data_IF_740071869849
#
_entry.id   IF_740071869849
#
_cell.length_a   1.000
_cell.length_b   1.000
_cell.length_c   1.000
_cell.angle_alpha   90.00
_cell.angle_beta   90.00
_cell.angle_gamma   90.00
#
_symmetry.space_group_name_H-M   'P 1'
#
loop_
_entity.id
_entity.type
_entity.pdbx_description
1 polymer ?
#
# COMPACT_ATOMS: atom_id res chain seq x y z
N UNK A 1 0.78 15.61 15.35
CA UNK A 1 0.42 16.75 14.77
C UNK A 1 -0.45 16.99 14.39
N UNK A 2 -1.45 17.75 14.70
CA UNK A 2 -2.72 18.40 13.91
C UNK A 2 -2.25 18.95 12.83
N UNK A 3 -3.45 19.13 11.77
CA UNK A 3 -2.72 19.52 10.32
C UNK A 3 -3.26 21.26 10.53
N UNK A 4 -1.12 21.36 10.60
CA UNK A 4 -1.55 23.09 10.25
C UNK A 4 -2.20 24.15 10.01
N UNK A 5 -2.37 24.96 10.20
CA UNK A 5 -3.75 26.05 9.70
C UNK A 5 -2.82 26.70 8.38
N UNK A 6 -3.61 26.81 7.67
CA UNK A 6 -2.59 27.83 6.06
C UNK A 6 -1.93 26.79 5.69
N UNK A 7 -1.65 25.39 5.62
CA UNK A 7 -1.10 24.58 5.16
C UNK A 7 -1.41 24.44 3.28
N UNK A 8 -2.72 24.49 3.06
CA UNK A 8 -3.07 24.34 1.73
C UNK A 8 -2.31 25.44 0.46
N UNK A 9 -1.58 26.93 1.26
CA UNK A 9 -0.94 28.02 1.05
C UNK A 9 0.07 27.34 0.86
N UNK A 10 0.80 26.68 1.02
CA UNK A 10 2.17 25.72 0.33
C UNK A 10 1.61 25.18 -0.25
N UNK A 11 1.35 25.45 -1.92
CA UNK A 11 1.10 24.82 -3.24
C UNK A 11 2.13 24.16 -4.00
N UNK A 12 3.67 24.43 -3.16
CA UNK A 12 4.67 23.30 -4.15
C UNK A 12 4.74 22.53 -2.80
N UNK A 13 4.21 21.80 -1.82
CA UNK A 13 4.36 21.10 -0.99
C UNK A 13 4.50 19.72 -1.34
N UNK A 14 5.94 19.02 -1.39
CA UNK A 14 6.44 17.59 -2.41
C UNK A 14 5.56 16.56 -1.14
N UNK A 15 6.08 16.67 0.58
CA UNK A 15 5.50 16.16 1.51
C UNK A 15 5.05 16.36 2.72
N UNK A 16 3.91 15.78 2.85
CA UNK A 16 3.03 15.99 4.30
C UNK A 16 3.34 14.69 5.38
N UNK A 17 3.68 14.85 5.99
CA UNK A 17 3.76 13.50 6.92
C UNK A 17 4.23 13.50 8.57
N UNK A 18 3.54 12.93 9.41
CA UNK A 18 2.98 13.71 10.69
C UNK A 18 1.89 13.76 10.78
N UNK A 19 0.93 13.98 10.05
CA UNK A 19 -0.53 14.77 10.43
C UNK A 19 -1.15 13.80 11.00
N UNK A 20 -1.94 13.84 12.05
CA UNK A 20 -3.08 12.93 12.55
C UNK A 20 -4.15 13.20 11.88
N UNK A 21 -5.27 12.03 12.19
CA UNK A 21 -6.24 11.89 11.25
C UNK A 21 -7.98 12.48 11.19
N UNK A 22 -7.37 13.46 12.77
CA UNK A 22 -8.91 13.96 12.90
C UNK A 22 -8.35 15.85 12.77
N UNK A 23 -9.66 16.58 12.43
CA UNK A 23 -9.56 17.83 12.30
C UNK A 23 -9.29 18.07 10.67
N UNK A 24 -9.46 19.52 10.46
CA UNK A 24 -9.71 20.08 8.96
C UNK A 24 -8.65 19.29 7.35
N UNK A 25 -8.05 18.04 8.00
CA UNK A 25 -7.41 17.23 7.05
C UNK A 25 -8.07 17.36 5.75
N UNK A 26 -9.45 17.04 5.81
CA UNK A 26 -10.26 17.27 4.15
C UNK A 26 -10.06 18.94 3.37
N UNK A 27 -10.41 19.95 4.50
CA UNK A 27 -10.29 20.89 3.57
C UNK A 27 -8.89 21.66 2.83
N UNK A 28 -7.99 21.31 3.44
CA UNK A 28 -6.37 21.72 3.38
C UNK A 28 -5.58 20.63 2.55
N UNK A 29 -5.89 19.25 2.94
CA UNK A 29 -5.48 18.53 1.83
C UNK A 29 -5.37 18.13 0.60
N UNK A 30 -6.51 18.51 0.00
CA UNK A 30 -7.16 18.11 -1.43
C UNK A 30 -6.79 19.46 -1.98
N UNK A 31 -5.69 20.65 -1.46
CA UNK A 31 -5.88 21.90 -2.17
C UNK A 31 -4.27 21.27 -2.42
N UNK A 32 -3.35 20.54 -1.63
CA UNK A 32 -2.13 20.58 -1.87
C UNK A 32 -1.81 19.80 -3.32
N UNK A 33 -1.77 20.14 -4.21
CA UNK A 33 -1.98 19.27 -5.87
C UNK A 33 -0.68 18.64 -6.17
N UNK A 34 0.57 19.15 -5.28
CA UNK A 34 1.69 18.71 -5.86
C UNK A 34 1.95 17.46 -4.97
N UNK A 35 1.37 17.37 -4.15
CA UNK A 35 1.93 16.45 -3.16
C UNK A 35 2.17 14.76 -3.78
N UNK A 36 3.67 14.05 -3.20
CA UNK A 36 3.72 13.01 -3.81
C UNK A 36 3.90 12.06 -2.41
N UNK A 37 3.96 12.41 -1.22
CA UNK A 37 4.47 11.51 -0.15
C UNK A 37 3.61 12.11 1.08
N UNK A 38 2.70 11.54 0.89
CA UNK A 38 1.61 11.20 2.34
C UNK A 38 1.55 10.51 3.75
N UNK A 39 1.67 10.35 4.73
CA UNK A 39 1.83 10.52 5.81
C UNK A 39 0.83 10.80 7.18
N UNK A 40 0.01 9.61 7.43
CA UNK A 40 -1.16 10.31 8.21
C UNK A 40 -1.35 9.13 9.57
N UNK A 41 -1.09 9.64 10.55
CA UNK A 41 -1.14 8.99 11.94
C UNK A 41 -2.83 8.69 12.35
N UNK A 42 -3.05 8.32 13.40
CA UNK A 42 -4.15 8.08 14.26
C UNK A 42 -5.63 7.97 13.40
N UNK A 43 -5.38 7.23 12.32
CA UNK A 43 -6.36 7.01 11.25
C UNK A 43 -7.45 6.28 12.24
N UNK A 44 -9.00 6.85 12.45
CA UNK A 44 -9.43 6.07 12.93
C UNK A 44 -11.06 5.76 11.76
N UNK A 45 -12.00 4.61 12.03
CA UNK A 45 -13.06 4.79 11.28
C UNK A 45 -13.84 6.13 10.88
N UNK A 46 -14.12 6.74 12.33
CA UNK A 46 -14.42 8.24 11.80
C UNK A 46 -13.93 9.51 11.00
N UNK A 47 -12.23 9.41 10.78
CA UNK A 47 -11.78 9.49 10.29
C UNK A 47 -11.60 9.28 8.97
N UNK A 48 -11.22 8.06 8.60
CA UNK A 48 -11.03 7.49 7.35
C UNK A 48 -11.85 7.89 6.15
N UNK A 49 -12.81 8.15 6.07
CA UNK A 49 -13.96 8.44 4.72
C UNK A 49 -13.39 9.99 4.65
N UNK A 50 -13.34 10.93 5.19
CA UNK A 50 -12.86 12.14 5.20
C UNK A 50 -11.32 12.73 4.48
N UNK A 51 -10.73 11.66 5.16
CA UNK A 51 -9.36 11.68 4.57
C UNK A 51 -9.00 10.90 3.14
N UNK A 52 -9.93 9.99 3.11
CA UNK A 52 -10.27 8.98 1.59
C UNK A 52 -10.70 10.21 0.28
N UNK A 53 -11.77 11.19 0.57
CA UNK A 53 -12.12 11.78 0.01
C UNK A 53 -11.15 12.15 -0.12
N UNK A 54 -10.32 12.96 0.19
CA UNK A 54 -9.14 14.17 0.33
C UNK A 54 -8.07 14.06 -0.68
N UNK A 55 -7.61 12.59 -0.38
CA UNK A 55 -6.68 11.71 -1.00
C UNK A 55 -7.10 11.40 -2.58
N UNK A 56 -8.45 11.12 -2.90
CA UNK A 56 -9.33 10.83 -4.01
C UNK A 56 -9.37 12.18 -4.66
N UNK A 57 -9.29 13.56 -4.09
CA UNK A 57 -9.56 14.82 -4.53
C UNK A 57 -8.17 15.43 -5.01
N UNK A 58 -6.82 14.77 -4.47
CA UNK A 58 -5.43 14.96 -5.28
C UNK A 58 -5.65 14.14 -5.96
N UNK A 59 -6.01 12.95 -6.68
CA UNK A 59 -5.73 12.27 -7.66
C UNK A 59 -6.62 12.99 -9.16
N UNK A 60 -7.74 13.50 -8.61
CA UNK A 60 -8.47 14.21 -9.71
C UNK A 60 -7.78 15.20 -10.41
N UNK A 61 -7.59 14.80 -11.81
CA UNK A 61 -6.99 15.96 -12.88
C UNK A 61 -7.74 16.72 -12.93
N UNK A 62 -7.21 18.22 -12.97
CA UNK A 62 -8.12 19.53 -13.04
C UNK A 62 -8.26 19.29 -14.41
N UNK A 63 -9.10 19.31 -15.25
CA UNK A 63 -9.47 19.52 -16.41
C UNK A 63 -9.53 21.15 -17.24
N UNK A 64 -9.15 21.04 -17.76
CA UNK A 64 -9.13 21.90 -19.78
C UNK A 64 -8.24 23.10 -19.68
N UNK A 65 -6.85 23.00 -18.72
CA UNK A 65 -6.22 24.25 -19.05
C UNK A 65 -4.43 24.58 -18.37
N UNK A 66 -4.43 23.02 -17.74
CA UNK A 66 -2.74 23.44 -17.06
C UNK A 66 -1.61 22.11 -17.78
N UNK A 67 -1.22 22.60 -19.14
CA UNK A 67 -0.66 21.56 -20.17
C UNK A 67 0.53 21.36 -19.82
N UNK A 68 1.14 22.06 -18.65
CA UNK A 68 2.57 22.13 -19.07
C UNK A 68 3.29 21.32 -17.46
N UNK A 69 2.92 20.62 -16.31
CA UNK A 69 3.05 20.19 -15.49
C UNK A 69 2.85 18.51 -15.39
N UNK A 70 3.75 17.81 -15.15
CA UNK A 70 3.34 16.61 -15.12
C UNK A 70 2.23 15.68 -13.77
N UNK A 71 1.75 15.37 -14.51
CA UNK A 71 0.44 14.39 -13.70
C UNK A 71 0.98 14.36 -12.48
N UNK A 72 0.65 15.12 -11.08
CA UNK A 72 1.21 15.48 -9.53
C UNK A 72 0.49 14.31 -9.32
N UNK A 73 0.61 13.14 -9.12
CA UNK A 73 0.53 11.71 -8.67
C UNK A 73 0.55 11.51 -7.26
N UNK A 74 0.33 11.21 -5.94
CA UNK A 74 0.89 10.57 -5.23
C UNK A 74 1.65 9.32 -5.58
N UNK A 75 2.61 9.15 -4.54
CA UNK A 75 3.54 7.72 -4.66
C UNK A 75 4.22 7.43 -3.65
N UNK A 76 3.63 8.21 -2.27
CA UNK A 76 3.95 7.16 -0.85
C UNK A 76 2.99 8.15 -0.17
N UNK A 77 2.64 6.95 0.36
CA UNK A 77 1.37 6.62 1.19
C UNK A 77 1.41 6.12 3.01
N UNK A 78 1.56 6.49 3.50
CA UNK A 78 1.77 5.87 5.02
C UNK A 78 0.35 6.27 5.43
N UNK A 79 -0.50 5.24 6.02
CA UNK A 79 -1.41 5.20 6.67
C UNK A 79 -1.16 4.25 8.20
N UNK A 80 -1.03 4.96 9.30
CA UNK A 80 -1.29 4.42 10.73
C UNK A 80 -2.59 4.51 11.65
N UNK A 81 -2.58 3.84 12.24
CA UNK A 81 -4.24 3.74 12.99
C UNK A 81 -5.33 2.36 12.07
N UNK A 82 -6.48 2.35 13.02
CA UNK A 82 -7.25 1.55 12.61
C UNK A 82 -8.12 1.77 11.35
N UNK A 83 -8.43 0.79 10.43
CA UNK A 83 -8.77 0.92 8.78
C UNK A 83 -9.88 -0.14 9.15
N UNK A 84 -9.23 -1.56 9.54
CA UNK A 84 -10.58 -2.48 9.28
C UNK A 84 -10.37 -3.23 8.25
N UNK A 85 -10.59 -2.65 6.75
CA UNK A 85 -10.57 -3.04 5.79
C UNK A 85 -10.06 -1.86 4.54
N UNK A 86 -9.42 -2.45 3.94
CA UNK A 86 -9.13 -1.43 2.48
C UNK A 86 -9.39 -1.13 1.91
N UNK A 87 -9.55 0.81 1.70
CA UNK A 87 -10.61 1.14 0.91
C UNK A 87 -11.06 1.01 -0.58
N UNK A 88 -12.13 1.13 -1.08
CA UNK A 88 -12.56 0.62 -2.07
C UNK A 88 -11.30 1.42 -3.77
N UNK A 89 -11.38 2.65 -3.11
CA UNK A 89 -10.18 3.68 -4.26
C UNK A 89 -8.92 3.60 -3.95
N UNK A 90 -8.10 2.50 -3.36
CA UNK A 90 -7.01 2.27 -3.72
C UNK A 90 -6.33 1.90 -5.25
N UNK A 91 -7.36 1.43 -6.01
CA UNK A 91 -7.10 1.82 -7.35
C UNK A 91 -7.31 2.23 -7.97
N UNK A 92 -7.57 3.73 -7.75
CA UNK A 92 -7.13 4.71 -8.28
C UNK A 92 -6.04 5.49 -7.79
N UNK A 93 -5.19 4.82 -7.11
CA UNK A 93 -3.35 5.03 -6.80
C UNK A 93 -2.10 4.43 -7.32
N UNK A 94 -2.79 4.96 -9.35
CA UNK A 94 -1.96 3.96 -10.00
C UNK A 94 -0.33 4.26 -10.18
N UNK A 95 0.33 5.46 -9.60
CA UNK A 95 1.52 5.80 -9.34
C UNK A 95 1.91 5.45 -7.87
N UNK A 96 1.07 5.04 -7.29
CA UNK A 96 1.72 4.68 -5.65
C UNK A 96 2.60 3.26 -5.78
N UNK A 97 4.45 4.30 -5.51
CA UNK A 97 5.15 3.49 -5.57
C UNK A 97 6.11 2.51 -4.20
N UNK A 98 5.21 3.15 -3.16
CA UNK A 98 5.56 2.57 -1.62
C UNK A 98 4.18 3.05 -0.63
N UNK A 99 3.40 2.16 -0.18
CA UNK A 99 2.18 2.02 0.35
C UNK A 99 3.04 1.48 2.04
N UNK A 100 2.73 2.31 3.02
CA UNK A 100 2.78 1.86 4.54
C UNK A 100 1.36 1.81 5.00
N UNK A 101 1.15 0.21 5.60
CA UNK A 101 -0.36 0.39 6.39
C UNK A 101 0.34 -0.36 7.66
N UNK A 102 0.01 0.64 9.16
CA UNK A 102 0.12 -0.25 9.90
C UNK A 102 -0.79 -0.06 11.38
N UNK A 103 -0.42 -0.37 12.31
CA UNK A 103 -1.72 -0.45 13.65
C UNK A 103 -3.20 -0.44 12.72
N UNK A 104 -3.26 -1.59 11.64
CA UNK A 104 -4.41 -1.48 10.94
C UNK A 104 -5.67 -1.93 10.81
N UNK A 105 -5.50 -2.89 11.94
CA UNK A 105 -6.36 -3.71 12.64
C UNK A 105 -7.37 -4.08 11.06
N UNK A 106 -6.55 -4.70 9.92
CA UNK A 106 -6.74 -5.18 8.95
C UNK A 106 -7.38 -6.64 9.17
N UNK A 107 -9.01 -6.99 9.10
CA UNK A 107 -9.56 -8.52 8.85
C UNK A 107 -9.20 -9.13 7.94
N UNK A 108 -9.23 -8.44 6.58
CA UNK A 108 -9.90 -9.55 5.53
C UNK A 108 -8.50 -9.80 4.77
N UNK A 109 -8.43 -10.12 3.72
CA UNK A 109 -6.71 -10.23 2.25
C UNK A 109 -7.01 -9.25 1.78
N UNK A 110 -6.34 -8.17 1.95
CA UNK A 110 -5.67 -7.26 0.86
C UNK A 110 -5.62 -7.73 -0.43
N UNK A 111 -5.22 -8.82 -1.14
CA UNK A 111 -4.96 -9.00 -2.76
C UNK A 111 -5.77 -7.73 -3.74
N UNK A 112 -7.52 -8.55 -3.61
CA UNK A 112 -7.81 -7.65 -4.39
C UNK A 112 -7.72 -5.96 -4.47
N UNK A 113 -7.33 -5.31 -3.34
CA UNK A 113 -7.19 -3.72 -2.89
C UNK A 113 -5.52 -3.78 -3.97
N UNK A 114 -4.67 -4.65 -3.18
CA UNK A 114 -3.22 -4.48 -4.14
C UNK A 114 -3.11 -5.17 -5.46
N UNK A 115 -4.05 -5.95 -6.06
CA UNK A 115 -4.02 -6.03 -7.24
C UNK A 115 -3.82 -5.03 -7.96
N UNK A 116 -4.92 -3.46 -7.89
CA UNK A 116 -4.87 -2.62 -8.08
C UNK A 116 -4.16 -1.76 -8.19
N UNK A 117 -2.88 -1.91 -7.75
CA UNK A 117 -1.94 -0.69 -7.75
C UNK A 117 -0.70 -1.37 -8.69
N UNK A 118 -0.75 -0.96 -9.75
CA UNK A 118 0.11 -2.33 -10.81
C UNK A 118 1.49 -1.23 -10.43
N UNK A 119 1.98 -0.23 -10.00
CA UNK A 119 3.37 0.52 -10.12
C UNK A 119 3.61 0.04 -8.31
N UNK A 120 3.07 -0.48 -7.70
CA UNK A 120 3.42 -0.60 -6.57
C UNK A 120 4.74 -1.50 -5.64
N UNK A 121 5.88 -0.85 -5.36
CA UNK A 121 7.38 -1.20 -5.29
C UNK A 121 7.47 -1.95 -4.16
N UNK A 122 6.60 -1.26 -2.88
CA UNK A 122 7.23 -1.38 -1.49
C UNK A 122 5.43 -1.72 -0.61
N UNK A 123 5.61 -2.59 -0.03
CA UNK A 123 4.95 -2.83 0.83
C UNK A 123 4.89 -2.53 2.43
N UNK A 124 4.59 -2.38 3.32
CA UNK A 124 4.78 -2.51 4.34
C UNK A 124 2.89 -2.97 5.52
N UNK A 125 3.42 -4.06 6.38
CA UNK A 125 2.32 -4.49 6.93
C UNK A 125 2.40 -4.54 8.37
N UNK A 126 2.78 -3.22 8.88
CA UNK A 126 3.63 -2.76 9.91
C UNK A 126 2.67 -3.31 11.38
N UNK A 127 2.68 -4.41 12.21
CA UNK A 127 1.18 -4.93 12.78
C UNK A 127 -0.09 -4.29 12.80
N UNK A 128 0.13 -5.04 11.01
CA UNK A 128 -1.72 -4.25 10.08
C UNK A 128 -2.56 -4.96 10.28
N UNK A 129 -2.24 -6.34 11.24
CA UNK A 129 -3.46 -7.57 11.40
C UNK A 129 -3.14 -7.72 13.10
N UNK A 130 -4.66 -8.14 13.30
CA UNK A 130 -4.46 -8.52 15.04
C UNK A 130 -4.38 -10.33 15.19
N UNK A 131 -3.54 -10.59 14.52
CA UNK A 131 -3.58 -12.64 14.70
C UNK A 131 -5.04 -12.90 14.18
N UNK A 132 -5.94 -12.55 12.82
CA UNK A 132 -6.65 -13.46 12.86
C UNK A 132 -6.70 -14.20 11.01
N UNK A 133 -5.51 -13.38 10.48
CA UNK A 133 -5.58 -13.74 9.23
C UNK A 133 -4.84 -15.21 9.27
N UNK A 134 -5.56 -16.24 8.52
CA UNK A 134 -5.14 -17.26 8.27
C UNK A 134 -4.27 -17.49 6.51
N UNK A 135 -5.14 -17.19 6.04
CA UNK A 135 -4.87 -16.93 4.09
C UNK A 135 -4.53 -15.28 3.77
N UNK A 136 -3.29 -15.42 2.84
CA UNK A 136 -2.96 -14.32 2.59
C UNK A 136 -2.42 -14.36 0.75
N UNK A 137 -3.01 -13.57 -0.27
CA UNK A 137 -2.66 -13.84 -1.27
C UNK A 137 -1.88 -12.75 -2.17
N UNK A 138 -0.60 -12.75 -2.66
CA UNK A 138 -0.26 -11.71 -3.20
C UNK A 138 -0.64 -11.91 -5.01
N UNK A 139 -1.52 -11.50 -5.33
CA UNK A 139 -1.72 -11.91 -6.84
C UNK A 139 -1.34 -10.38 -8.10
N UNK A 140 -0.48 -11.05 -8.68
CA UNK A 140 -0.45 -9.98 -9.73
C UNK A 140 0.26 -8.46 -9.40
N UNK A 141 1.46 -9.30 -7.94
CA UNK A 141 2.26 -7.79 -7.79
C UNK A 141 3.52 -7.94 -8.38
N UNK A 142 3.91 -7.98 -9.54
CA UNK A 142 5.01 -8.16 -10.42
C UNK A 142 5.76 -7.05 -10.37
N UNK A 143 6.11 -5.93 -9.88
CA UNK A 143 6.38 -4.87 -9.48
C UNK A 143 7.40 -4.91 -8.10
N UNK A 144 6.58 -5.96 -6.91
CA UNK A 144 6.74 -5.75 -5.07
C UNK A 144 8.22 -5.98 -5.29
N UNK A 145 9.27 -5.24 -4.90
CA UNK A 145 10.44 -5.52 -4.77
C UNK A 145 11.14 -6.47 -4.13
N UNK A 146 10.25 -7.02 -2.63
CA UNK A 146 10.40 -7.67 -1.73
C UNK A 146 8.86 -7.91 -1.04
N UNK A 147 9.10 -8.84 -0.65
CA UNK A 147 7.84 -9.58 0.84
C UNK A 147 7.95 -8.27 1.53
N UNK A 148 6.56 -8.29 1.99
CA UNK A 148 6.09 -7.07 2.87
C UNK A 148 6.49 -7.42 3.80
N UNK A 149 7.23 -5.95 4.43
CA UNK A 149 8.09 -6.13 5.64
C UNK A 149 6.54 -5.93 7.06
N UNK A 150 6.77 -6.73 8.06
CA UNK A 150 6.07 -6.82 9.08
C UNK A 150 5.27 -8.20 8.90
N UNK A 151 5.13 -8.92 7.71
CA UNK A 151 4.70 -10.40 7.53
C UNK A 151 5.13 -11.23 8.83
N UNK A 152 6.41 -11.20 8.58
CA UNK A 152 7.02 -12.09 10.14
C UNK A 152 6.03 -11.85 11.12
N UNK A 153 5.40 -11.06 11.40
CA UNK A 153 4.57 -10.97 12.81
C UNK A 153 3.15 -11.05 12.65
N UNK A 154 2.58 -11.66 11.39
CA UNK A 154 1.89 -12.43 10.92
C UNK A 154 1.93 -13.50 11.73
N UNK A 155 1.67 -13.96 12.61
CA UNK A 155 1.78 -15.82 13.16
C UNK A 155 0.76 -16.24 13.08
N UNK A 156 -0.01 -16.21 12.43
CA UNK A 156 -1.29 -16.93 12.56
C UNK A 156 -1.63 -17.07 10.70
N UNK A 157 -1.08 -16.83 10.09
CA UNK A 157 -0.99 -17.17 8.59
C UNK A 157 -0.64 -18.82 8.64
N UNK A 158 -1.62 -19.71 7.82
CA UNK A 158 -1.18 -20.84 7.76
C UNK A 158 -1.01 -21.34 6.30
N UNK A 159 -1.20 -20.52 5.61
CA UNK A 159 -0.75 -20.45 3.74
C UNK A 159 -0.30 -18.91 3.40
N UNK A 160 0.41 -18.98 2.47
CA UNK A 160 0.95 -17.50 1.67
C UNK A 160 1.11 -17.84 0.42
N UNK A 161 0.56 -17.14 -0.19
CA UNK A 161 -0.05 -18.04 -1.88
C UNK A 161 0.58 -16.44 -2.59
N UNK A 162 1.60 -16.43 -3.59
CA UNK A 162 2.54 -15.51 -4.34
C UNK A 162 2.51 -16.00 -5.85
N UNK A 163 1.58 -15.57 -6.44
CA UNK A 163 0.86 -16.12 -7.90
C UNK A 163 0.90 -14.37 -8.71
N UNK A 164 1.62 -14.24 -9.81
CA UNK A 164 3.09 -15.40 -10.45
C UNK A 164 4.16 -14.43 -9.29
N UNK A 165 5.29 -15.41 -9.40
CA UNK A 165 6.78 -14.42 -8.52
C UNK A 165 7.49 -14.93 -9.33
N UNK A 166 8.44 -13.48 -9.31
CA UNK A 166 9.47 -13.70 -10.87
C UNK A 166 10.51 -14.34 -10.05
N UNK A 167 11.30 -15.06 -10.99
CA UNK A 167 12.57 -16.02 -10.61
C UNK A 167 13.61 -15.84 -9.24
N UNK A 168 13.73 -14.50 -9.14
CA UNK A 168 15.12 -14.02 -8.60
C UNK A 168 14.51 -13.68 -7.31
N UNK A 169 13.20 -13.81 -6.94
CA UNK A 169 12.28 -13.35 -5.74
C UNK A 169 12.70 -14.80 -5.04
N UNK A 170 12.03 -15.57 -6.03
CA UNK A 170 12.23 -17.53 -5.35
C UNK A 170 13.69 -17.82 -4.52
N UNK A 171 14.75 -17.22 -5.31
CA UNK A 171 16.15 -17.67 -4.61
C UNK A 171 16.26 -16.55 -3.27
N UNK A 172 15.39 -15.31 -2.70
CA UNK A 172 15.65 -14.92 -1.65
C UNK A 172 14.51 -15.33 -0.73
N UNK A 173 13.52 -16.37 -1.02
CA UNK A 173 12.24 -16.80 -0.36
C UNK A 173 13.60 -18.03 0.56
N UNK A 174 14.24 -18.56 -0.02
CA UNK A 174 15.35 -19.80 0.14
C UNK A 174 15.43 -20.29 1.75
N UNK A 175 14.63 -21.16 2.22
CA UNK A 175 15.13 -21.46 3.83
C UNK A 175 16.93 -21.33 4.16
N UNK A 176 17.43 -21.92 3.69
CA UNK A 176 18.93 -21.78 3.43
C UNK A 176 19.74 -20.31 3.23
N UNK A 177 19.44 -19.50 3.93
CA UNK A 177 19.88 -18.18 3.62
C UNK A 177 19.45 -17.15 2.28
N UNK A 178 18.52 -16.91 2.23
CA UNK A 178 17.32 -16.54 1.33
C UNK A 178 17.12 -15.41 2.04
N UNK A 179 17.56 -13.79 1.50
CA UNK A 179 17.39 -12.48 2.41
C UNK A 179 15.96 -12.49 3.24
N UNK A 180 15.08 -12.91 2.10
CA UNK A 180 13.33 -12.38 2.60
C UNK A 180 12.90 -13.66 3.60
N UNK A 181 13.44 -15.09 3.79
CA UNK A 181 13.29 -16.20 4.86
C UNK A 181 12.77 -15.65 5.85
N UNK A 182 13.24 -14.76 6.54
CA UNK A 182 12.84 -14.04 7.76
C UNK A 182 11.23 -13.79 7.71
N UNK A 183 10.82 -13.25 6.89
CA UNK A 183 9.58 -12.69 6.69
C UNK A 183 8.41 -13.85 6.79
N UNK A 184 8.55 -15.55 6.52
CA UNK A 184 7.96 -16.27 5.99
C UNK A 184 8.05 -18.04 6.51
N UNK A 185 9.46 -17.58 7.61
CA UNK A 185 10.03 -19.24 7.85
C UNK A 185 8.55 -19.74 9.28
N UNK A 186 7.88 -18.72 9.44
CA UNK A 186 6.54 -18.91 10.00
C UNK A 186 5.32 -19.40 10.08
N UNK A 187 5.27 -19.76 8.56
CA UNK A 187 4.47 -19.89 7.58
C UNK A 187 4.28 -21.21 7.38
N UNK A 188 3.84 -22.28 7.49
CA UNK A 188 3.78 -23.52 7.03
C UNK A 188 3.55 -23.97 5.81
N UNK A 189 2.42 -23.06 4.82
CA UNK A 189 2.26 -23.40 3.54
C UNK A 189 2.54 -22.20 2.66
N UNK A 190 3.99 -22.37 1.57
CA UNK A 190 3.99 -21.40 0.75
C UNK A 190 3.88 -21.81 -0.39
N UNK A 191 2.85 -21.05 -1.32
CA UNK A 191 2.61 -21.67 -2.83
C UNK A 191 2.99 -20.36 -3.62
N UNK A 192 3.81 -20.63 -4.58
CA UNK A 192 4.37 -19.76 -5.51
C UNK A 192 4.19 -20.50 -6.94
N UNK A 193 4.08 -19.27 -7.89
CA UNK A 193 4.02 -20.18 -9.22
C UNK A 193 4.99 -19.05 -10.24
N UNK A 194 6.40 -19.64 -9.87
CA UNK A 194 7.87 -18.79 -10.51
C UNK A 194 7.24 -18.12 -12.00
N UNK A 195 7.29 -16.54 -12.68
CA UNK A 195 6.91 -16.24 -14.28
C UNK A 195 7.65 -17.46 -15.36
N UNK A 196 8.88 -17.62 -15.25
CA UNK A 196 9.53 -18.91 -15.48
C UNK A 196 8.27 -19.87 -16.41
N UNK A 197 7.56 -20.65 -15.36
CA UNK A 197 6.42 -21.32 -15.65
C UNK A 197 5.42 -21.16 -16.49
N UNK A 198 4.95 -19.88 -16.46
CA UNK A 198 3.80 -19.51 -17.01
C UNK A 198 4.12 -19.47 -18.68
N UNK A 199 5.94 -19.09 -19.06
CA UNK A 199 6.12 -19.13 -20.60
C UNK A 199 6.19 -20.58 -21.22
N UNK A 200 5.72 -21.57 -20.77
CA UNK A 200 5.77 -22.85 -21.31
C UNK A 200 4.06 -23.37 -21.51
N UNK A 201 2.97 -23.04 -21.16
CA UNK A 201 1.90 -23.13 -21.61
C UNK A 201 1.54 -23.23 -22.99
N UNK A 202 1.48 -24.14 -24.11
CA UNK A 202 1.20 -23.97 -25.37
C UNK A 202 -0.28 -23.37 -25.57
N UNK A 203 0.32 -21.95 -26.47
CA UNK A 203 -1.56 -21.58 -26.90
C UNK A 203 -2.08 -22.79 -27.41
N UNK A 204 -3.28 -22.20 -26.79
CA UNK A 204 -5.04 -23.67 -26.73
C UNK A 204 -5.01 -23.41 -28.44
#
# INVERSE_FOLDING_TARGET
>A
MKMPEGISKLTNLLTLTGIHGGGDIPLELGKLRQLRSLGVMDVTEDTADALFASITRLQKKLTLLDTFSPPHLLRKLRLEGRLENIPSWFHSLNNLTMLRLGFSHLEEDPALALQQLPNLQNLTLWHAYDGNLQYLHFHNCSRLRMLPEGLQFVTTLKQLDLLPLNDDHVERLKPDGGEENYKIEHIPTIRFLPVSALKFSPPN
#
